data_IF_110272163494
#
_entry.id   IF_110272163494
#
_cell.length_a   1.000
_cell.length_b   1.000
_cell.length_c   1.000
_cell.angle_alpha   90.00
_cell.angle_beta   90.00
_cell.angle_gamma   90.00
#
_symmetry.space_group_name_H-M   'P 1'
#
loop_
_entity.id
_entity.type
_entity.pdbx_description
1 polymer ?
#
# COMPACT_ATOMS: atom_id res chain seq x y z
N UNK A 1 15.52 25.37 18.26
CA UNK A 1 14.99 24.12 17.30
C UNK A 1 13.60 24.81 16.80
N UNK A 2 13.46 25.33 15.77
CA UNK A 2 11.82 25.74 15.38
C UNK A 2 11.35 24.28 15.32
N UNK A 3 10.00 24.53 16.09
CA UNK A 3 9.07 23.09 16.57
C UNK A 3 8.39 23.84 14.75
N UNK A 4 8.03 22.61 14.02
CA UNK A 4 6.79 22.83 12.82
C UNK A 4 5.79 22.42 13.45
N UNK A 5 4.87 23.68 13.86
CA UNK A 5 3.64 23.04 14.04
C UNK A 5 2.38 22.27 13.12
N UNK A 6 2.32 21.19 13.18
CA UNK A 6 1.56 20.58 12.13
C UNK A 6 0.22 21.49 12.36
N UNK A 7 -0.94 21.53 11.36
CA UNK A 7 -2.16 21.91 11.31
C UNK A 7 -2.83 21.40 10.70
N UNK A 8 -3.98 21.10 10.92
CA UNK A 8 -5.12 20.32 9.99
C UNK A 8 -6.06 20.86 9.72
N UNK A 9 -6.03 21.05 7.97
CA UNK A 9 -6.89 21.71 7.41
C UNK A 9 -8.36 21.43 7.35
N UNK A 10 -9.53 22.13 7.34
CA UNK A 10 -10.54 21.56 6.93
C UNK A 10 -11.02 20.67 5.18
N UNK A 11 -11.79 19.76 5.30
CA UNK A 11 -11.94 19.72 3.96
C UNK A 11 -12.55 20.49 3.29
N UNK A 12 -11.90 21.06 1.96
CA UNK A 12 -12.48 21.69 1.02
C UNK A 12 -14.00 21.15 0.39
N UNK A 13 -14.85 22.29 0.33
CA UNK A 13 -16.82 22.09 -0.27
C UNK A 13 -16.67 21.51 -1.44
N UNK A 14 -17.00 19.72 -1.70
CA UNK A 14 -16.77 19.18 -2.49
C UNK A 14 -16.04 18.32 -2.94
N UNK A 15 -14.64 18.40 -2.15
CA UNK A 15 -13.65 17.05 -2.28
C UNK A 15 -14.06 16.02 -2.38
N UNK A 16 -14.13 15.13 -3.23
CA UNK A 16 -14.25 13.72 -3.53
C UNK A 16 -13.69 12.85 -3.23
N UNK A 17 -13.85 12.01 -1.57
CA UNK A 17 -12.43 11.30 -1.44
C UNK A 17 -12.82 10.07 -2.00
N UNK A 18 -11.64 9.52 -2.57
CA UNK A 18 -11.33 8.12 -2.95
C UNK A 18 -11.84 7.06 -2.23
N UNK A 19 -12.37 5.79 -3.16
CA UNK A 19 -13.23 4.53 -1.90
C UNK A 19 -11.95 4.58 -1.49
N UNK A 20 -11.93 3.82 0.00
CA UNK A 20 -11.63 3.10 0.35
C UNK A 20 -10.75 1.55 -0.11
N UNK A 21 -9.33 1.44 -0.50
CA UNK A 21 -8.73 0.23 -1.55
C UNK A 21 -8.74 -0.39 -0.41
N UNK A 22 -9.44 -1.90 -1.00
CA UNK A 22 -8.55 -3.11 -0.32
C UNK A 22 -7.88 -4.16 -1.06
N UNK A 23 -6.90 -4.42 -0.49
CA UNK A 23 -6.26 -5.21 -1.19
C UNK A 23 -6.38 -6.73 0.00
N UNK A 24 -6.35 -7.83 -1.62
CA UNK A 24 -6.35 -9.14 -0.77
C UNK A 24 -5.15 -10.12 -0.02
N UNK A 25 -3.86 -8.99 0.84
CA UNK A 25 -2.96 -9.88 1.12
C UNK A 25 -3.88 -11.06 2.33
N UNK A 26 -4.71 -11.09 3.04
CA UNK A 26 -4.65 -12.71 3.57
C UNK A 26 -5.09 -13.66 2.43
N UNK A 27 -5.21 -13.53 1.21
CA UNK A 27 -5.70 -14.29 -0.01
C UNK A 27 -5.21 -14.65 -0.38
N UNK A 28 -3.28 -13.75 -0.53
CA UNK A 28 -2.19 -14.18 -1.70
C UNK A 28 -0.95 -15.48 -0.79
N UNK A 29 -1.05 -16.60 -1.91
CA UNK A 29 -0.24 -17.19 -1.19
C UNK A 29 1.22 -17.19 -1.36
N UNK A 30 2.28 -17.83 -1.38
CA UNK A 30 3.71 -17.43 -1.33
C UNK A 30 3.87 -17.88 -3.61
N UNK A 31 4.83 -16.54 -3.82
CA UNK A 31 4.63 -16.04 -5.26
C UNK A 31 3.51 -15.44 -5.72
N UNK A 32 2.15 -15.42 -5.06
CA UNK A 32 1.29 -15.11 -5.55
C UNK A 32 1.30 -13.15 -5.82
N UNK A 33 1.25 -12.35 -6.64
CA UNK A 33 1.13 -11.51 -6.97
C UNK A 33 -0.04 -10.26 -7.79
N UNK A 34 -0.11 -9.21 -6.99
CA UNK A 34 -1.21 -8.26 -7.53
C UNK A 34 -0.49 -7.43 -8.85
N UNK A 35 -0.63 -7.34 -9.74
CA UNK A 35 0.07 -5.98 -11.15
C UNK A 35 -1.02 -4.97 -10.66
N UNK A 36 -0.16 -4.12 -10.66
CA UNK A 36 -0.31 -2.16 -10.39
C UNK A 36 0.25 -1.56 -11.28
N UNK A 37 -0.34 -0.39 -11.97
CA UNK A 37 0.12 0.35 -13.64
C UNK A 37 0.72 1.28 -12.95
N UNK A 38 0.22 1.73 -11.77
CA UNK A 38 0.39 3.25 -11.51
C UNK A 38 2.11 3.33 -10.52
N UNK A 39 3.01 3.57 -10.37
CA UNK A 39 4.04 3.48 -9.14
C UNK A 39 3.77 3.65 -8.07
N UNK A 40 3.26 5.17 -7.54
CA UNK A 40 2.60 5.69 -6.36
C UNK A 40 1.75 4.70 -5.69
N UNK A 41 0.64 4.34 -6.70
CA UNK A 41 -0.32 3.15 -6.05
C UNK A 41 0.77 1.60 -5.57
N UNK A 42 1.61 0.79 -6.05
CA UNK A 42 2.32 0.12 -6.26
C UNK A 42 3.19 0.72 -4.98
N UNK A 43 3.26 1.13 -4.45
CA UNK A 43 4.36 2.07 -3.58
C UNK A 43 3.13 1.85 -2.02
N UNK A 44 2.54 2.70 -2.10
CA UNK A 44 1.04 2.48 -1.37
C UNK A 44 0.59 1.22 -0.80
N UNK A 45 0.01 -0.15 -1.91
CA UNK A 45 0.13 -0.94 -1.56
C UNK A 45 1.18 -2.16 -0.62
N UNK A 46 2.14 -1.75 -1.11
CA UNK A 46 3.80 -2.54 -0.68
C UNK A 46 3.70 -1.93 1.00
N UNK A 47 3.55 -0.43 1.29
CA UNK A 47 2.80 -0.50 2.91
C UNK A 47 1.78 -0.47 3.42
N UNK A 48 0.72 -0.65 2.83
CA UNK A 48 -0.20 -1.09 3.33
C UNK A 48 0.04 -2.97 3.42
N UNK A 49 0.89 -3.76 2.62
CA UNK A 49 0.55 -4.64 2.52
C UNK A 49 2.15 -4.97 3.88
N UNK A 50 3.23 -4.39 4.41
CA UNK A 50 3.72 -4.12 5.69
C UNK A 50 2.97 -3.84 6.75
N UNK A 51 2.20 -2.89 6.53
CA UNK A 51 1.20 -2.48 7.76
C UNK A 51 -0.16 -3.84 8.22
N UNK A 52 0.03 -4.64 7.09
CA UNK A 52 -1.15 -5.40 7.23
C UNK A 52 -0.31 -7.12 8.01
N UNK A 53 1.25 -6.93 7.83
CA UNK A 53 1.60 -8.07 8.64
C UNK A 53 2.02 -7.32 9.64
N UNK A 54 2.09 -6.73 9.58
CA UNK A 54 2.31 -5.77 11.32
C UNK A 54 1.48 -5.92 12.23
N UNK A 55 0.08 -5.70 12.08
CA UNK A 55 -1.19 -5.56 12.59
C UNK A 55 -1.28 -6.82 13.03
N UNK A 56 -1.40 -8.28 11.96
CA UNK A 56 -1.28 -9.60 12.44
C UNK A 56 -0.20 -10.32 12.89
N UNK A 57 0.80 -9.56 13.42
CA UNK A 57 1.88 -10.33 13.59
C UNK A 57 2.54 -11.71 12.74
N UNK A 58 2.03 -11.21 11.57
CA UNK A 58 2.90 -12.52 10.45
C UNK A 58 4.56 -12.09 10.55
N UNK A 59 4.68 -13.59 9.65
CA UNK A 59 6.23 -13.77 9.17
C UNK A 59 6.76 -13.62 8.19
N UNK A 60 5.67 -12.59 7.48
CA UNK A 60 5.38 -12.69 6.18
C UNK A 60 6.04 -11.66 5.64
N UNK A 61 6.48 -11.65 4.17
CA UNK A 61 7.16 -10.76 3.97
C UNK A 61 6.92 -10.33 2.02
N UNK A 62 6.23 -8.70 1.56
CA UNK A 62 6.00 -8.97 0.77
C UNK A 62 7.20 -7.56 0.19
N UNK A 63 7.51 -8.50 -1.72
CA UNK A 63 8.25 -7.54 -2.43
C UNK A 63 7.91 -6.39 -3.41
N UNK A 64 8.38 -5.87 -4.15
CA UNK A 64 7.89 -5.36 -5.16
C UNK A 64 8.72 -5.32 -6.55
N UNK A 65 7.87 -5.77 -7.50
CA UNK A 65 9.07 -5.87 -9.03
C UNK A 65 8.48 -5.04 -9.79
N UNK A 66 9.29 -4.08 -10.80
CA UNK A 66 9.09 -3.66 -12.15
C UNK A 66 8.63 -4.64 -12.94
N UNK A 67 7.63 -4.59 -13.60
CA UNK A 67 7.11 -5.05 -14.83
C UNK A 67 7.21 -4.15 -16.31
N UNK A 68 7.36 -4.81 -17.43
CA UNK A 68 6.66 -3.99 -18.94
C UNK A 68 5.86 -2.92 -18.17
N UNK A 69 4.89 -3.28 -17.64
CA UNK A 69 3.24 -2.84 -17.93
C UNK A 69 3.25 -2.45 -16.39
N UNK A 70 4.10 -2.40 -15.32
CA UNK A 70 3.67 -1.73 -14.36
C UNK A 70 4.69 -2.41 -13.47
N UNK A 71 3.57 -2.87 -12.22
CA UNK A 71 4.73 -3.18 -10.53
C UNK A 71 3.90 -4.00 -10.39
N UNK A 72 4.34 -5.13 -9.73
CA UNK A 72 3.98 -6.43 -9.02
C UNK A 72 4.27 -6.26 -7.61
N UNK A 73 3.23 -6.50 -6.74
CA UNK A 73 3.63 -6.79 -5.51
C UNK A 73 3.27 -8.12 -5.19
N UNK A 74 4.36 -8.82 -4.68
CA UNK A 74 3.90 -10.47 -4.58
C UNK A 74 4.52 -10.71 -2.93
N UNK A 75 4.22 -11.83 -2.49
CA UNK A 75 4.04 -12.60 -1.06
C UNK A 75 5.82 -12.96 -1.41
N UNK A 76 6.49 -13.29 0.01
CA UNK A 76 7.67 -13.56 -0.82
C UNK A 76 8.06 -15.02 -0.01
N UNK A 77 7.10 -15.04 1.18
CA UNK A 77 7.25 -16.45 2.21
C UNK A 77 5.97 -16.35 2.78
#
# INVERSE_FOLDING_TARGET
MNNAVMKIDPAEPGQQIAPLRRYPFDQMGVGDSILIDDFRLAQSARVSAINFIKRHELGWKFGIRKMDNGWRIFRIN
#
